data_IF_762932484892
#
_entry.id   IF_762932484892
#
_cell.length_a   1.000
_cell.length_b   1.000
_cell.length_c   1.000
_cell.angle_alpha   90.00
_cell.angle_beta   90.00
_cell.angle_gamma   90.00
#
_symmetry.space_group_name_H-M   'P 1'
#
loop_
_entity.id
_entity.type
_entity.pdbx_description
1 polymer ?
#
# COMPACT_ATOMS: atom_id res chain seq x y z
N UNK A 1 -19.15 12.04 -2.76
CA UNK A 1 -19.34 11.39 -1.26
C UNK A 1 -17.56 11.49 -0.86
N UNK A 2 -17.26 12.41 0.29
CA UNK A 2 -15.65 12.61 0.28
C UNK A 2 -15.17 10.90 0.93
N UNK A 3 -13.95 10.09 0.49
CA UNK A 3 -13.42 8.89 1.01
C UNK A 3 -13.77 8.97 2.44
N UNK A 4 -13.54 9.73 3.20
CA UNK A 4 -13.95 9.21 4.39
C UNK A 4 -15.19 8.41 5.15
N UNK A 5 -16.47 8.49 4.54
CA UNK A 5 -17.00 7.93 4.75
C UNK A 5 -16.97 6.23 5.15
N UNK A 6 -15.97 5.47 3.88
CA UNK A 6 -16.05 4.48 3.78
C UNK A 6 -15.01 3.52 4.91
N UNK A 7 -14.72 4.23 5.61
CA UNK A 7 -13.67 3.68 6.78
C UNK A 7 -14.10 4.48 7.99
N UNK A 8 -14.23 3.34 8.84
CA UNK A 8 -14.57 3.50 10.20
C UNK A 8 -13.61 3.60 10.73
N UNK A 9 -12.37 2.86 11.08
CA UNK A 9 -11.48 2.39 11.35
C UNK A 9 -10.36 3.21 11.07
N UNK A 10 -8.77 3.61 11.38
CA UNK A 10 -7.29 3.96 10.81
C UNK A 10 -6.19 2.76 11.89
N UNK A 11 -5.64 2.23 10.59
CA UNK A 11 -4.55 2.01 11.01
C UNK A 11 -3.05 2.69 10.77
N UNK A 12 -2.63 3.00 12.03
CA UNK A 12 -1.41 3.95 11.42
C UNK A 12 -0.35 3.28 11.77
N UNK A 13 0.36 3.98 10.35
CA UNK A 13 1.85 2.86 10.14
C UNK A 13 3.04 3.85 10.52
N UNK A 14 4.11 3.52 11.77
CA UNK A 14 5.33 4.15 11.94
C UNK A 14 6.15 4.01 10.54
N UNK A 15 7.15 4.64 10.24
CA UNK A 15 8.58 4.54 10.24
C UNK A 15 9.24 3.01 10.94
N UNK A 16 9.42 2.91 11.82
CA UNK A 16 9.83 1.93 12.75
C UNK A 16 9.51 0.41 12.18
N UNK A 17 7.38 0.29 12.75
CA UNK A 17 7.09 -0.43 12.46
C UNK A 17 6.85 -0.92 10.95
N UNK A 18 6.90 -0.37 9.76
CA UNK A 18 7.19 -0.37 8.30
C UNK A 18 8.69 -1.06 8.32
N UNK A 19 9.42 -0.65 8.91
CA UNK A 19 10.92 -1.24 8.95
C UNK A 19 10.90 -2.74 9.48
N UNK A 20 10.19 -3.25 10.35
CA UNK A 20 9.84 -4.75 11.02
C UNK A 20 9.05 -5.16 9.90
N UNK A 21 8.05 -4.61 9.90
CA UNK A 21 7.17 -5.46 8.91
C UNK A 21 7.57 -6.25 7.38
N UNK A 22 8.39 -4.90 7.10
CA UNK A 22 9.09 -5.44 5.77
C UNK A 22 10.23 -6.29 5.53
N UNK A 23 11.23 -6.36 7.24
CA UNK A 23 12.06 -7.10 7.55
C UNK A 23 11.40 -8.86 8.01
N UNK A 24 10.33 -9.13 8.33
CA UNK A 24 9.33 -10.13 8.70
C UNK A 24 8.69 -10.69 7.18
N UNK A 25 8.45 -10.09 6.31
CA UNK A 25 7.63 -10.14 5.07
C UNK A 25 9.10 -10.77 4.30
N UNK A 26 10.15 -10.52 4.18
CA UNK A 26 11.41 -10.73 3.47
C UNK A 26 11.76 -12.05 3.74
N UNK A 27 11.73 -12.48 5.09
CA UNK A 27 12.25 -13.67 5.73
C UNK A 27 12.05 -15.42 5.12
N UNK A 28 10.98 -15.40 4.74
CA UNK A 28 10.61 -16.25 3.84
C UNK A 28 11.22 -15.95 2.41
N UNK A 29 11.79 -15.22 1.78
CA UNK A 29 12.03 -15.00 0.52
C UNK A 29 13.40 -14.86 0.05
N UNK A 30 14.52 -15.22 1.62
CA UNK A 30 15.53 -15.37 1.56
C UNK A 30 16.46 -16.67 0.60
N UNK A 31 15.98 -17.42 0.11
CA UNK A 31 16.41 -18.54 -0.18
C UNK A 31 15.89 -18.25 -1.65
N UNK A 32 15.24 -17.37 -2.30
CA UNK A 32 14.74 -17.11 -3.53
C UNK A 32 15.74 -16.65 -4.51
N UNK A 33 15.75 -16.51 -5.72
CA UNK A 33 16.80 -15.84 -6.38
C UNK A 33 16.07 -14.89 -7.48
N UNK A 34 15.51 -13.25 -6.96
CA UNK A 34 14.99 -12.78 -7.72
C UNK A 34 15.70 -12.29 -9.06
N UNK A 35 15.40 -11.87 -10.27
CA UNK A 35 16.41 -11.82 -11.20
C UNK A 35 16.04 -9.46 -10.76
N UNK A 36 14.89 -9.48 -10.07
CA UNK A 36 14.65 -7.95 -9.94
C UNK A 36 13.00 -7.69 -9.28
N UNK A 37 12.63 -6.39 -9.02
CA UNK A 37 11.52 -6.07 -8.27
C UNK A 37 11.05 -5.10 -9.74
N UNK A 38 9.75 -5.03 -9.59
CA UNK A 38 8.96 -4.33 -9.94
C UNK A 38 8.09 -3.82 -8.87
N UNK A 39 8.24 -2.31 -8.75
CA UNK A 39 7.49 -1.68 -7.94
C UNK A 39 6.26 -1.01 -8.64
N UNK A 40 4.87 -1.43 -7.95
CA UNK A 40 3.88 -0.81 -8.36
C UNK A 40 3.41 0.47 -7.93
N UNK A 41 3.82 1.41 -8.97
CA UNK A 41 3.35 3.24 -8.42
C UNK A 41 2.35 3.75 -8.34
N UNK A 42 2.31 4.39 -7.28
CA UNK A 42 3.09 4.85 -6.38
C UNK A 42 3.25 4.06 -5.41
N UNK A 43 2.65 3.76 -4.57
CA UNK A 43 1.98 2.88 -2.97
C UNK A 43 3.59 2.12 -3.03
N UNK A 44 3.75 1.04 -3.96
CA UNK A 44 5.07 -0.10 -4.00
C UNK A 44 6.44 0.36 -3.69
N UNK A 45 6.70 1.59 -4.13
CA UNK A 45 8.05 2.38 -4.43
C UNK A 45 8.80 2.31 -3.42
N UNK A 46 8.11 2.65 -1.83
CA UNK A 46 8.69 2.91 -0.50
C UNK A 46 9.42 1.86 -0.07
N UNK A 47 8.07 0.63 0.09
CA UNK A 47 8.53 -0.62 -0.19
C UNK A 47 9.45 -1.52 -0.48
N UNK A 48 9.40 -1.27 -2.24
CA UNK A 48 10.51 -2.12 -2.72
C UNK A 48 11.96 -1.84 -2.28
N UNK A 49 11.70 -0.17 -2.20
CA UNK A 49 13.25 0.43 -1.64
C UNK A 49 13.81 -0.53 -0.46
N UNK A 50 13.22 -0.42 0.16
CA UNK A 50 13.46 -1.17 1.70
C UNK A 50 13.91 -2.77 1.30
N UNK A 51 12.62 -3.44 0.51
CA UNK A 51 12.72 -4.85 0.31
C UNK A 51 14.08 -5.04 -0.49
N UNK A 52 14.18 -4.20 -1.47
CA UNK A 52 15.40 -4.70 -2.19
C UNK A 52 16.80 -4.19 -1.09
N UNK A 53 17.09 -3.54 0.06
CA UNK A 53 18.35 -3.52 0.64
C UNK A 53 18.01 -4.68 1.52
N UNK A 54 16.80 -5.06 2.09
CA UNK A 54 16.62 -6.67 2.73
C UNK A 54 17.12 -7.62 1.73
N UNK A 55 16.88 -8.07 0.39
CA UNK A 55 17.31 -9.05 -0.33
C UNK A 55 18.77 -9.10 -1.59
N UNK A 56 18.81 -7.36 -1.06
CA UNK A 56 20.09 -7.49 -1.95
C UNK A 56 19.99 -7.19 -3.53
N UNK A 57 18.62 -7.10 -3.97
CA UNK A 57 18.18 -7.25 -5.25
C UNK A 57 18.69 -5.76 -5.82
N UNK A 58 19.54 -5.24 -7.01
CA UNK A 58 20.31 -4.58 -7.15
C UNK A 58 19.32 -3.77 -8.16
N UNK A 59 18.14 -4.64 -8.96
CA UNK A 59 17.64 -4.36 -10.54
C UNK A 59 16.10 -4.26 -10.13
N UNK A 60 15.81 -2.42 -9.49
CA UNK A 60 14.50 -2.09 -9.26
C UNK A 60 13.51 -1.49 -10.95
N UNK A 61 12.81 -2.35 -10.92
CA UNK A 61 11.67 -0.96 -12.11
C UNK A 61 10.37 -0.75 -11.56
N UNK A 62 9.77 -0.05 -12.63
CA UNK A 62 8.50 0.53 -11.73
C UNK A 62 7.21 -0.51 -12.79
N UNK A 63 6.08 -0.27 -12.50
CA UNK A 63 5.00 -0.35 -13.63
C UNK A 63 4.16 1.00 -12.97
N UNK A 64 3.24 1.78 -13.33
CA UNK A 64 2.61 2.85 -13.16
C UNK A 64 1.44 2.38 -13.82
N UNK A 65 0.10 2.40 -12.71
CA UNK A 65 -1.12 2.56 -13.10
C UNK A 65 -1.76 3.57 -12.55
N UNK A 66 -2.99 3.83 -13.00
CA UNK A 66 -4.04 4.51 -12.57
C UNK A 66 -5.32 4.20 -12.16
N UNK A 67 -5.49 3.87 -11.69
CA UNK A 67 -7.13 3.42 -10.98
C UNK A 67 -8.53 4.37 -11.17
N UNK A 68 -9.40 4.46 -11.41
CA UNK A 68 -10.08 5.27 -11.82
C UNK A 68 -11.40 4.99 -10.82
N UNK A 69 -11.84 5.95 -9.65
CA UNK A 69 -12.92 6.02 -8.68
C UNK A 69 -14.22 6.47 -9.20
N UNK A 70 -14.45 5.98 -10.43
CA UNK A 70 -15.89 6.81 -11.48
C UNK A 70 -17.07 5.35 -11.32
N UNK A 71 -18.16 5.90 -10.58
CA UNK A 71 -18.81 4.54 -10.55
C UNK A 71 -19.93 4.56 -11.78
N UNK A 72 -19.69 4.92 -13.08
CA UNK A 72 -19.87 4.54 -14.19
C UNK A 72 -19.28 3.58 -15.13
N UNK A 73 -19.41 2.04 -15.10
CA UNK A 73 -19.41 1.03 -15.92
C UNK A 73 -17.81 0.95 -16.59
N UNK A 74 -16.94 0.46 -15.86
CA UNK A 74 -15.70 -0.27 -16.72
C UNK A 74 -14.81 -0.03 -15.32
N UNK A 75 -14.45 -1.24 -15.23
CA UNK A 75 -13.13 -1.15 -13.93
C UNK A 75 -12.22 -1.23 -14.75
N UNK A 76 -11.42 -0.18 -15.25
CA UNK A 76 -10.06 0.21 -16.28
C UNK A 76 -9.27 0.79 -15.42
N UNK A 77 -8.30 0.02 -15.44
CA UNK A 77 -7.23 0.38 -14.44
C UNK A 77 -6.20 1.02 -15.94
N UNK A 78 -5.94 2.08 -16.25
CA UNK A 78 -5.36 2.75 -17.03
C UNK A 78 -3.42 2.07 -16.87
N UNK A 79 -2.55 1.85 -18.02
CA UNK A 79 -1.48 1.57 -17.46
C UNK A 79 -0.66 2.89 -18.10
N UNK A 80 0.48 3.53 -17.21
CA UNK A 80 0.46 4.82 -17.72
C UNK A 80 2.18 4.39 -18.25
N UNK A 81 2.17 3.20 -17.71
CA UNK A 81 4.36 2.91 -17.80
C UNK A 81 3.95 0.80 -17.55
N UNK A 82 4.22 0.30 -18.60
CA UNK A 82 4.99 -1.57 -18.46
C UNK A 82 5.85 -1.15 -18.49
N UNK A 83 5.86 -2.91 -18.22
CA UNK A 83 7.76 -3.46 -18.61
C UNK A 83 7.33 -4.57 -19.54
N UNK A 84 8.24 -5.21 -20.41
CA UNK A 84 8.58 -5.83 -21.20
C UNK A 84 9.04 -6.91 -20.99
N UNK A 85 8.27 -7.77 -19.68
CA UNK A 85 8.19 -9.50 -19.81
C UNK A 85 6.95 -9.74 -18.86
N UNK A 86 6.84 -11.18 -18.34
CA UNK A 86 6.01 -11.48 -17.63
C UNK A 86 5.98 -12.00 -16.23
N UNK A 87 7.09 -11.47 -16.04
CA UNK A 87 6.96 -11.25 -14.55
C UNK A 87 8.24 -12.89 -13.75
N UNK A 88 8.53 -13.40 -14.82
CA UNK A 88 8.86 -15.01 -14.27
C UNK A 88 10.43 -14.52 -13.78
N UNK A 89 10.47 -14.93 -12.49
CA UNK A 89 11.49 -14.74 -11.45
C UNK A 89 11.64 -13.46 -10.79
N UNK A 90 10.35 -12.24 -11.12
CA UNK A 90 10.59 -11.54 -10.67
C UNK A 90 9.51 -11.35 -9.12
N UNK A 91 10.13 -10.29 -8.42
CA UNK A 91 9.35 -9.88 -7.44
C UNK A 91 8.56 -8.65 -7.77
N UNK A 92 6.84 -8.48 -7.68
CA UNK A 92 6.13 -7.84 -7.88
C UNK A 92 5.96 -7.19 -6.21
N UNK A 93 5.75 -5.69 -6.03
CA UNK A 93 5.79 -5.02 -4.76
C UNK A 93 4.60 -3.86 -5.02
N UNK A 94 3.79 -3.55 -3.71
CA UNK A 94 2.78 -3.07 -3.77
C UNK A 94 3.08 -2.74 -2.19
N UNK A 95 2.30 -1.41 -1.83
CA UNK A 95 2.20 -0.96 -0.36
C UNK A 95 0.89 -1.75 0.64
N UNK A 96 -0.43 -2.19 -0.43
CA UNK A 96 -1.55 -2.66 0.10
C UNK A 96 -1.90 -3.06 -0.93
N UNK A 97 -2.99 -4.58 -0.64
CA UNK A 97 -4.11 -4.97 -1.41
C UNK A 97 -5.16 -4.41 -0.95
N UNK A 98 -6.39 -3.43 -1.52
CA UNK A 98 -7.41 -3.06 -1.28
C UNK A 98 -8.75 -4.16 -1.54
N UNK A 99 -9.30 -3.55 -2.45
CA UNK A 99 -10.62 -4.15 -3.07
C UNK A 99 -9.65 -5.23 -4.33
N UNK A 100 -8.71 -5.44 -5.05
CA UNK A 100 -7.74 -5.91 -5.40
C UNK A 100 -7.91 -5.52 -7.32
N UNK A 101 -8.62 -4.44 -6.85
CA UNK A 101 -8.86 -4.01 -8.53
C UNK A 101 -7.11 -3.88 -9.71
N UNK A 102 -6.40 -3.14 -9.14
CA UNK A 102 -5.38 -2.83 -9.27
C UNK A 102 -4.04 -4.11 -9.29
N UNK A 103 -4.30 -4.80 -8.39
CA UNK A 103 -3.98 -6.19 -8.45
C UNK A 103 -4.34 -7.40 -9.46
N UNK A 104 -5.50 -7.09 -9.73
CA UNK A 104 -6.25 -8.19 -10.85
C UNK A 104 -5.76 -7.74 -12.10
N UNK A 105 -5.61 -6.41 -12.19
CA UNK A 105 -5.00 -5.75 -13.51
C UNK A 105 -3.65 -6.05 -14.21
N UNK A 106 -2.66 -5.88 -12.83
CA UNK A 106 -1.10 -6.33 -12.55
C UNK A 106 -0.98 -7.43 -12.35
N UNK A 107 -2.17 -8.33 -12.09
CA UNK A 107 -1.94 -9.93 -12.56
C UNK A 107 -1.93 -10.76 -13.60
N UNK A 108 -2.48 -9.81 -14.79
CA UNK A 108 -2.83 -10.19 -16.26
C UNK A 108 -1.77 -9.53 -16.91
N UNK A 109 -0.70 -8.43 -16.71
CA UNK A 109 0.40 -7.90 -16.97
C UNK A 109 1.47 -9.10 -16.39
N UNK A 110 1.62 -9.42 -15.38
CA UNK A 110 2.26 -10.03 -15.11
C UNK A 110 2.19 -11.39 -14.43
N UNK A 111 1.99 -12.60 -15.19
CA UNK A 111 1.37 -13.39 -14.58
C UNK A 111 2.06 -14.36 -13.54
N UNK A 112 3.53 -14.34 -13.93
CA UNK A 112 4.41 -15.54 -13.20
C UNK A 112 5.18 -14.81 -12.03
N UNK A 113 4.84 -13.09 -12.22
CA UNK A 113 5.25 -12.75 -10.69
C UNK A 113 5.42 -13.16 -9.43
N UNK A 114 5.78 -13.10 -8.66
CA UNK A 114 5.76 -13.24 -7.01
C UNK A 114 5.45 -12.20 -6.69
N UNK A 115 4.09 -11.54 -6.33
CA UNK A 115 3.06 -10.74 -6.12
C UNK A 115 3.21 -10.55 -4.64
N UNK A 116 3.77 -9.51 -3.46
CA UNK A 116 4.10 -9.59 -2.18
C UNK A 116 3.25 -8.09 -1.87
N UNK A 117 2.62 -7.90 -1.08
CA UNK A 117 2.03 -6.68 -0.24
C UNK A 117 2.55 -6.58 1.41
N UNK A 118 2.72 -4.79 1.98
CA UNK A 118 3.06 -5.33 3.43
C UNK A 118 1.73 -5.43 3.99
N UNK A 119 0.99 -4.84 3.86
CA UNK A 119 -0.65 -5.33 4.09
C UNK A 119 -1.48 -5.84 2.94
N UNK A 120 -2.64 -6.49 3.22
CA UNK A 120 -3.83 -6.89 2.72
C UNK A 120 -4.88 -6.81 3.15
N UNK A 121 -6.27 -6.79 2.43
CA UNK A 121 -7.73 -7.15 3.47
C UNK A 121 -8.46 -7.96 2.51
N UNK A 122 -9.04 -8.61 3.23
CA UNK A 122 -9.97 -9.77 2.86
C UNK A 122 -10.38 -9.34 0.75
N UNK A 123 -11.09 -8.80 1.03
CA UNK A 123 -11.27 -8.55 -0.63
C UNK A 123 -10.18 -8.62 -1.98
N UNK A 124 -8.89 -8.27 -1.53
CA UNK A 124 -7.90 -8.20 -2.45
C UNK A 124 -7.09 -9.27 -2.07
N UNK A 125 -6.80 -9.75 -0.63
CA UNK A 125 -5.64 -10.86 -0.44
C UNK A 125 -5.67 -12.30 -1.24
N UNK A 126 -6.26 -12.75 -2.15
CA UNK A 126 -6.49 -13.64 -2.39
C UNK A 126 -6.04 -13.56 -3.90
N UNK A 127 -5.28 -12.31 -4.81
CA UNK A 127 -4.26 -11.71 -5.56
C UNK A 127 -2.76 -11.84 -5.64
N UNK A 128 -2.57 -11.86 -4.16
CA UNK A 128 -1.21 -11.35 -3.82
C UNK A 128 -0.61 -12.82 -3.28
N UNK A 129 0.34 -13.28 -3.34
CA UNK A 129 1.50 -14.54 -3.06
C UNK A 129 1.72 -14.31 -1.46
N UNK A 130 1.89 -13.40 -1.15
CA UNK A 130 2.15 -13.09 0.10
C UNK A 130 2.00 -11.59 0.81
N UNK A 131 1.63 -11.46 1.81
CA UNK A 131 1.49 -10.38 3.15
C UNK A 131 2.17 -10.68 4.24
N UNK A 132 2.15 -8.98 4.76
CA UNK A 132 2.91 -9.42 6.13
C UNK A 132 1.41 -9.16 7.35
N UNK A 133 0.78 -8.26 7.27
CA UNK A 133 -0.11 -8.18 7.77
C UNK A 133 -2.23 -7.50 7.44
N UNK A 134 -2.50 -8.77 7.52
CA UNK A 134 -4.32 -8.30 7.06
C UNK A 134 -4.85 -7.64 7.88
N UNK A 135 -5.48 -6.93 6.91
CA UNK A 135 -6.44 -5.34 8.00
C UNK A 135 -8.01 -5.58 7.66
N UNK A 136 -8.59 -5.19 8.31
CA UNK A 136 -10.01 -4.88 8.42
C UNK A 136 -10.19 -4.01 6.68
N UNK A 137 -11.66 -4.53 6.25
CA UNK A 137 -11.50 -3.87 4.90
C UNK A 137 -12.05 -2.36 4.91
N UNK A 138 -12.49 -2.05 6.00
CA UNK A 138 -13.59 -0.88 6.73
C UNK A 138 -12.37 0.12 7.34
N UNK A 139 -11.15 -0.16 7.42
CA UNK A 139 -10.16 -0.21 7.92
C UNK A 139 -9.40 0.83 6.88
N UNK A 140 -8.88 2.47 7.11
CA UNK A 140 -7.56 3.57 6.41
C UNK A 140 -6.24 3.01 6.89
N UNK A 141 -5.57 2.33 6.13
CA UNK A 141 -4.03 2.56 6.07
C UNK A 141 -3.97 3.48 6.27
N UNK A 142 -3.06 4.20 7.40
CA UNK A 142 -2.37 6.08 7.07
C UNK A 142 -0.82 5.25 7.13
N UNK A 143 0.09 5.36 5.61
CA UNK A 143 1.13 5.07 5.83
C UNK A 143 2.14 6.42 6.71
N UNK A 144 3.15 6.27 6.73
CA UNK A 144 4.37 6.91 7.30
C UNK A 144 4.70 8.34 6.43
N UNK A 145 4.55 8.00 5.20
CA UNK A 145 4.31 8.82 4.18
C UNK A 145 3.05 9.34 3.70
N UNK A 146 2.21 9.65 4.17
CA UNK A 146 0.77 9.96 4.56
C UNK A 146 0.76 10.98 5.40
N UNK A 147 1.82 11.25 6.21
CA UNK A 147 1.20 11.83 7.46
C UNK A 147 2.22 13.03 6.94
N UNK A 148 1.60 14.18 6.30
CA UNK A 148 2.43 15.20 6.30
C UNK A 148 1.92 15.78 7.68
N UNK A 149 3.21 17.21 7.93
CA UNK A 149 3.08 17.94 9.27
C UNK A 149 1.70 18.36 9.51
N UNK A 150 1.35 17.87 9.69
CA UNK A 150 -0.30 18.36 10.51
C UNK A 150 0.28 19.10 11.73
N UNK A 151 -0.63 20.59 11.86
CA UNK A 151 -0.09 20.79 13.23
C UNK A 151 -1.87 20.72 14.00
N UNK A 152 -0.96 19.77 15.30
CA UNK A 152 -1.79 19.41 15.78
C UNK A 152 -2.65 19.70 17.06
N UNK A 153 -3.26 21.02 16.80
CA UNK A 153 -3.80 22.03 18.00
C UNK A 153 -3.32 21.46 19.64
N UNK A 154 -2.62 22.31 20.29
CA UNK A 154 -2.51 21.70 21.64
C UNK A 154 -3.69 21.21 22.30
N UNK A 155 -3.53 20.18 23.16
CA UNK A 155 -5.37 20.20 24.21
C UNK A 155 -5.39 20.54 25.09
N UNK A 156 -4.52 22.05 25.04
CA UNK A 156 -5.10 23.09 26.02
C UNK A 156 -6.06 23.91 25.22
N UNK A 157 -5.70 24.36 24.08
CA UNK A 157 -6.61 25.36 23.28
C UNK A 157 -7.77 24.19 22.51
N UNK A 158 -7.94 23.33 21.96
CA UNK A 158 -9.48 22.31 21.95
C UNK A 158 -10.04 22.74 23.71
N UNK A 159 -9.49 22.80 24.81
CA UNK A 159 -10.26 22.69 25.84
C UNK A 159 -10.62 24.04 25.68
N UNK A 160 -10.20 25.16 25.37
CA UNK A 160 -10.40 26.46 25.64
C UNK A 160 -12.04 26.55 24.94
N UNK A 161 -12.03 26.19 23.50
CA UNK A 161 -13.00 26.00 23.08
C UNK A 161 -14.04 25.77 23.04
N UNK A 162 -13.88 24.20 23.31
CA UNK A 162 -15.06 23.45 24.46
C UNK A 162 -15.81 24.37 25.74
N UNK A 163 -14.80 24.75 26.26
CA UNK A 163 -15.27 25.73 27.35
C UNK A 163 -15.80 27.28 27.16
N UNK A 164 -15.83 27.63 25.65
CA UNK A 164 -16.06 28.90 24.92
C UNK A 164 -16.89 28.64 24.87
N UNK A 165 -17.53 27.40 23.79
CA UNK A 165 -18.91 26.80 23.41
C UNK A 165 -19.94 27.01 24.18
N UNK A 166 -19.52 26.31 25.70
CA UNK A 166 -20.50 26.43 26.58
C UNK A 166 -21.02 27.70 27.61
N UNK A 167 -20.23 28.72 27.63
CA UNK A 167 -20.75 29.71 28.12
C UNK A 167 -21.38 31.01 27.34
N UNK A 168 -22.06 30.66 25.93
CA UNK A 168 -23.03 31.39 25.28
C UNK A 168 -24.52 30.64 25.23
N UNK A 169 -25.48 30.18 26.41
CA UNK A 169 -26.27 29.86 26.20
C UNK A 169 -26.63 30.71 27.55
#
# INVERSE_FOLDING_TARGET
MAKSDRYQQYFTVSWDQLHRDVRELCEPLLHHHFKGIVAIARGGLIPAGLIARELDIRLVDSLCVKSYDNMEQHDDVEVLKGVDHDGEGWLLVDDLVDTGKTAAAVRRMLPKAHFITIYAKPEGRALVDQYHTEVGQDCWIQFPWDTGFSYVEPLVERHRRADAGKSGV
#
